data_IF_080378698145
#
_entry.id   IF_080378698145
#
_cell.length_a   1.000
_cell.length_b   1.000
_cell.length_c   1.000
_cell.angle_alpha   90.00
_cell.angle_beta   90.00
_cell.angle_gamma   90.00
#
_symmetry.space_group_name_H-M   'P 1'
#
loop_
_entity.id
_entity.type
_entity.pdbx_description
1 polymer ?
#
# COMPACT_ATOMS: atom_id res chain seq x y z
N UNK A 1 12.09 0.24 -14.08
CA UNK A 1 12.46 -0.20 -13.00
C UNK A 1 11.49 -0.54 -12.26
N UNK A 2 11.24 -1.93 -12.12
CA UNK A 2 10.23 -2.23 -11.02
C UNK A 2 10.80 -2.48 -9.69
N UNK A 3 9.94 -1.42 -8.51
CA UNK A 3 10.51 -1.59 -7.52
C UNK A 3 8.83 -2.23 -6.73
N UNK A 4 8.71 -3.46 -7.24
CA UNK A 4 7.40 -3.87 -6.49
C UNK A 4 7.75 -4.60 -5.41
N UNK A 5 7.55 -3.64 -4.14
CA UNK A 5 8.14 -4.61 -2.73
C UNK A 5 6.49 -5.53 -2.30
N UNK A 6 7.05 -6.76 -3.34
CA UNK A 6 5.89 -8.07 -2.31
C UNK A 6 6.85 -8.07 -1.18
N UNK A 7 6.26 -7.77 0.03
CA UNK A 7 7.14 -7.29 1.41
C UNK A 7 6.27 -8.29 2.25
N UNK A 8 6.59 -8.80 3.00
CA UNK A 8 6.39 -9.26 4.01
C UNK A 8 6.41 -8.10 5.32
N UNK A 9 5.04 -7.76 5.63
CA UNK A 9 5.39 -6.85 6.78
C UNK A 9 5.80 -7.01 8.02
N UNK A 10 6.14 -6.55 8.83
CA UNK A 10 6.87 -6.87 10.36
C UNK A 10 6.13 -5.74 10.68
N UNK A 11 5.03 -6.22 12.01
CA UNK A 11 4.63 -5.02 13.06
C UNK A 11 5.42 -5.81 14.27
N UNK A 12 5.98 -4.50 14.92
CA UNK A 12 7.00 -5.10 16.06
C UNK A 12 6.26 -3.81 17.17
N UNK A 13 6.48 -3.89 18.05
CA UNK A 13 5.53 -3.56 19.46
C UNK A 13 6.87 -3.07 20.68
N UNK A 14 6.47 -1.65 21.11
CA UNK A 14 7.28 -1.77 22.51
C UNK A 14 6.81 -1.51 23.71
N UNK A 15 6.81 -3.03 24.24
CA UNK A 15 5.73 -2.53 25.43
C UNK A 15 6.36 -2.08 26.59
N UNK A 16 5.63 -1.37 27.70
CA UNK A 16 5.88 -1.01 29.18
C UNK A 16 5.27 -1.70 30.19
N UNK A 17 5.78 -2.16 31.01
CA UNK A 17 4.74 -2.81 32.45
C UNK A 17 4.91 -1.40 33.00
N UNK A 18 3.54 -0.95 33.07
CA UNK A 18 3.09 0.23 34.08
C UNK A 18 2.84 -0.66 35.65
N UNK A 19 2.49 -1.40 35.88
CA UNK A 19 1.75 -1.59 36.93
C UNK A 19 2.73 -2.94 37.56
N UNK A 20 1.69 -4.03 38.17
CA UNK A 20 2.71 -5.27 39.31
C UNK A 20 2.97 -5.89 37.79
N UNK A 21 3.74 -6.54 37.98
CA UNK A 21 4.44 -7.72 38.09
C UNK A 21 3.30 -8.76 37.04
N UNK A 22 3.25 -8.78 35.84
CA UNK A 22 2.66 -9.58 34.87
C UNK A 22 3.05 -10.90 34.59
N UNK A 23 2.14 -11.94 35.07
CA UNK A 23 2.65 -13.27 34.06
C UNK A 23 1.55 -13.37 33.39
N UNK A 24 2.40 -14.25 32.14
CA UNK A 24 1.30 -14.88 31.08
C UNK A 24 1.29 -13.60 30.17
N UNK A 25 2.29 -12.74 29.67
CA UNK A 25 1.75 -11.53 28.72
C UNK A 25 2.12 -12.58 27.74
N UNK A 26 0.98 -12.07 26.70
CA UNK A 26 1.32 -12.50 25.01
C UNK A 26 -0.23 -11.20 24.61
N UNK A 27 0.38 -11.30 23.06
CA UNK A 27 -0.41 -10.20 21.95
C UNK A 27 -1.22 -10.81 20.98
N UNK A 28 -2.10 -10.40 20.39
CA UNK A 28 -2.76 -10.95 19.13
C UNK A 28 -3.19 -9.51 18.54
N UNK A 29 -3.04 -10.17 17.03
CA UNK A 29 -3.25 -9.08 15.29
C UNK A 29 -4.42 -9.87 15.58
N UNK A 30 -5.69 -9.13 15.16
CA UNK A 30 -7.27 -9.15 14.43
C UNK A 30 -7.31 -8.64 12.94
N UNK A 31 -7.99 -8.80 12.61
CA UNK A 31 -8.53 -7.87 11.57
C UNK A 31 -9.52 -7.39 12.39
N UNK A 32 -9.66 -5.63 11.87
CA UNK A 32 -11.16 -4.86 12.15
C UNK A 32 -12.17 -5.15 11.47
N UNK A 33 -12.37 -5.62 10.14
CA UNK A 33 -12.95 -6.29 9.46
C UNK A 33 -12.79 -6.97 8.44
N UNK A 34 -13.81 -8.13 8.41
CA UNK A 34 -13.67 -8.95 7.47
C UNK A 34 -13.36 -9.04 5.78
N UNK A 35 -14.14 -7.70 5.27
CA UNK A 35 -13.52 -7.16 4.03
C UNK A 35 -12.14 -7.03 3.61
N UNK A 36 -11.26 -6.44 4.64
CA UNK A 36 -9.67 -6.77 4.79
C UNK A 36 -9.19 -8.05 4.60
N UNK A 37 -10.21 -9.11 4.34
CA UNK A 37 -9.19 -9.98 4.72
C UNK A 37 -9.06 -10.87 2.75
N UNK A 38 -9.69 -10.07 1.98
CA UNK A 38 -9.58 -10.52 0.42
C UNK A 38 -8.09 -10.10 0.21
N UNK A 39 -7.29 -9.37 0.70
CA UNK A 39 -6.42 -8.26 -0.03
C UNK A 39 -5.12 -8.79 0.94
N UNK A 40 -5.09 -9.23 1.82
CA UNK A 40 -4.69 -9.33 2.91
C UNK A 40 -4.64 -10.47 3.73
N UNK A 41 -3.24 -11.05 4.50
CA UNK A 41 -3.57 -12.62 5.08
C UNK A 41 -2.14 -12.31 6.68
N UNK A 42 -2.80 -12.35 7.23
CA UNK A 42 -1.92 -12.61 8.87
C UNK A 42 -1.01 -14.00 8.78
N UNK A 43 0.31 -13.98 8.47
CA UNK A 43 0.60 -15.47 8.28
C UNK A 43 1.09 -15.40 10.27
N UNK A 44 1.53 -14.41 10.70
CA UNK A 44 1.79 -14.43 12.39
C UNK A 44 0.77 -13.78 13.03
N UNK A 45 -0.13 -14.15 14.03
CA UNK A 45 -1.11 -13.34 14.35
C UNK A 45 -0.91 -13.32 15.75
N UNK A 46 0.02 -13.64 16.73
CA UNK A 46 0.47 -14.30 18.04
C UNK A 46 1.45 -14.03 18.16
N UNK A 47 1.90 -13.64 19.71
CA UNK A 47 3.31 -13.87 20.40
C UNK A 47 3.09 -13.78 21.72
N UNK A 48 3.86 -14.85 21.84
CA UNK A 48 4.18 -14.88 23.89
C UNK A 48 5.08 -14.48 24.54
N UNK A 49 5.01 -13.87 25.38
CA UNK A 49 6.27 -12.04 25.52
C UNK A 49 6.73 -13.20 27.38
N UNK A 50 5.74 -14.22 27.71
CA UNK A 50 6.43 -14.25 28.96
C UNK A 50 6.22 -13.80 30.33
N UNK A 51 6.59 -13.28 31.28
CA UNK A 51 6.71 -12.66 32.40
C UNK A 51 7.15 -10.88 32.18
N UNK A 52 6.61 -10.09 32.58
CA UNK A 52 7.20 -8.51 32.84
C UNK A 52 6.83 -8.07 34.08
N UNK A 53 8.32 -7.60 34.97
CA UNK A 53 8.60 -7.32 36.02
C UNK A 53 8.12 -5.83 35.59
N UNK A 54 7.66 -5.41 37.22
CA UNK A 54 7.31 -3.87 37.46
C UNK A 54 8.07 -3.08 36.51
N UNK A 55 7.69 -2.13 35.88
CA UNK A 55 8.62 -0.91 35.15
C UNK A 55 8.97 -1.48 34.48
N UNK A 56 9.41 -2.90 33.71
CA UNK A 56 10.44 -3.35 32.70
C UNK A 56 9.47 -2.75 31.55
N UNK A 57 10.69 -2.74 30.94
CA UNK A 57 10.33 -2.19 29.18
C UNK A 57 10.67 -3.59 28.06
N UNK A 58 10.07 -4.33 27.83
CA UNK A 58 10.24 -4.74 26.30
C UNK A 58 10.01 -4.87 25.17
N UNK A 59 10.97 -4.89 23.92
CA UNK A 59 10.88 -4.94 22.28
C UNK A 59 10.17 -6.31 22.16
N UNK A 60 9.10 -6.32 21.34
CA UNK A 60 8.90 -7.70 20.22
C UNK A 60 9.60 -7.47 18.57
N UNK A 61 10.58 -8.58 19.09
CA UNK A 61 10.98 -8.20 17.54
C UNK A 61 10.15 -8.86 16.61
N UNK A 62 9.51 -9.86 16.64
CA UNK A 62 8.74 -10.51 15.69
C UNK A 62 7.42 -10.83 15.74
N UNK A 63 6.72 -9.83 16.60
CA UNK A 63 5.48 -9.82 16.99
C UNK A 63 4.74 -10.61 15.55
N UNK A 64 4.49 -10.11 15.04
CA UNK A 64 3.33 -9.89 13.84
C UNK A 64 4.32 -10.07 12.54
N UNK A 65 3.43 -11.10 11.37
CA UNK A 65 3.63 -11.19 9.97
C UNK A 65 2.46 -11.04 8.95
N UNK A 66 2.22 -9.89 8.27
CA UNK A 66 1.32 -9.84 7.10
C UNK A 66 2.19 -9.79 5.74
N UNK A 67 0.98 -10.27 5.14
CA UNK A 67 1.61 -10.12 3.29
C UNK A 67 0.17 -9.80 2.94
N UNK A 68 0.88 -9.07 2.30
CA UNK A 68 -0.39 -7.90 0.90
C UNK A 68 -0.26 -8.57 -0.12
N UNK A 69 -1.68 -8.57 -0.73
CA UNK A 69 -1.49 -8.89 -2.15
C UNK A 69 -1.07 -7.70 -2.95
N UNK A 70 -0.60 -8.49 -3.89
CA UNK A 70 -0.44 -7.46 -5.39
C UNK A 70 -1.23 -6.84 -5.88
N UNK A 71 -2.23 -7.72 -5.22
CA UNK A 71 -3.64 -7.42 -6.60
C UNK A 71 -4.26 -5.89 -5.70
N UNK A 72 -4.02 -5.45 -4.90
CA UNK A 72 -4.43 -4.73 -3.35
C UNK A 72 -4.90 -3.13 -4.15
N UNK A 73 -6.10 -2.51 -4.14
CA UNK A 73 -6.50 -1.60 -4.29
C UNK A 73 -5.33 -0.29 -4.12
N UNK A 74 -5.14 0.52 -4.70
CA UNK A 74 -4.43 1.53 -4.10
C UNK A 74 -5.77 2.81 -3.27
N UNK A 75 -4.26 3.17 -2.61
CA UNK A 75 -5.27 4.05 -1.42
C UNK A 75 -6.16 2.98 -0.44
N UNK A 76 -5.95 1.90 -0.38
CA UNK A 76 -7.43 1.07 0.65
C UNK A 76 -6.44 0.84 1.58
N UNK A 77 -7.25 1.55 2.67
CA UNK A 77 -7.16 1.44 4.37
C UNK A 77 -7.87 -0.40 4.50
N UNK A 78 -6.72 -0.44 5.59
CA UNK A 78 -6.87 -1.80 5.40
C UNK A 78 -7.18 -1.48 7.91
N UNK A 79 -7.43 -2.36 8.66
CA UNK A 79 -7.69 -1.81 9.83
C UNK A 79 -7.17 -3.28 10.15
N UNK A 80 -6.70 -2.74 11.22
CA UNK A 80 -6.21 -4.26 12.62
C UNK A 80 -6.46 -3.51 13.90
N UNK A 81 -6.88 -4.70 14.66
CA UNK A 81 -6.80 -4.21 16.15
C UNK A 81 -5.27 -5.57 16.62
N UNK A 82 -4.65 -4.09 17.62
CA UNK A 82 -3.31 -5.52 18.22
C UNK A 82 -4.05 -5.32 19.77
N UNK A 83 -3.95 -6.57 20.28
CA UNK A 83 -4.77 -7.01 21.67
C UNK A 83 -3.69 -7.43 22.38
N UNK A 84 -3.53 -7.01 23.61
CA UNK A 84 -2.78 -7.41 24.96
C UNK A 84 -3.08 -8.24 26.28
N UNK A 85 -2.51 -9.09 26.15
CA UNK A 85 -3.72 -9.75 27.51
C UNK A 85 -1.87 -10.09 28.81
N UNK A 86 -2.92 -10.45 29.94
CA UNK A 86 -2.10 -10.71 30.82
C UNK A 86 -2.92 -11.62 31.40
N UNK A 87 -2.37 -13.24 31.39
CA UNK A 87 -2.97 -14.34 31.57
C UNK A 87 -4.03 -14.53 30.27
N UNK A 88 -5.12 -14.72 30.68
CA UNK A 88 -6.78 -14.73 30.24
C UNK A 88 -7.07 -13.38 29.54
N UNK A 89 -6.72 -12.20 30.65
CA UNK A 89 -7.27 -11.27 30.66
C UNK A 89 -7.17 -10.14 29.66
N UNK A 90 -7.75 -9.82 28.64
CA UNK A 90 -8.10 -8.34 27.80
C UNK A 90 -6.88 -7.14 29.11
N UNK A 91 -5.51 -6.79 28.71
CA UNK A 91 -5.12 -5.71 29.48
C UNK A 91 -5.30 -4.56 28.40
N UNK A 92 -4.86 -4.34 26.90
CA UNK A 92 -5.26 -3.57 26.27
C UNK A 92 -5.60 -3.67 24.87
N UNK A 93 -5.59 -2.60 23.94
CA UNK A 93 -5.98 -2.80 22.87
C UNK A 93 -6.05 -1.76 22.28
N UNK A 94 -5.08 -1.63 20.94
CA UNK A 94 -4.95 -0.19 19.77
C UNK A 94 -5.22 -0.73 18.55
N UNK A 95 -6.15 -0.15 17.93
CA UNK A 95 -6.53 0.17 16.33
C UNK A 95 -4.87 0.24 15.05
N UNK A 96 -4.74 0.17 14.76
CA UNK A 96 -4.16 0.11 13.01
C UNK A 96 -4.33 0.24 11.53
N UNK A 97 -4.15 1.51 10.96
CA UNK A 97 -4.46 1.55 10.08
C UNK A 97 -3.15 1.48 9.27
N UNK A 98 -3.83 0.66 8.18
CA UNK A 98 -2.46 0.84 7.23
C UNK A 98 -2.82 0.93 5.85
N UNK A 99 -2.37 1.90 5.36
CA UNK A 99 -2.99 2.76 3.75
C UNK A 99 -2.34 2.46 2.49
N UNK A 100 -2.70 1.39 1.73
CA UNK A 100 -1.39 0.98 0.13
C UNK A 100 -1.67 2.18 -0.23
N UNK A 101 -0.44 1.64 -1.15
CA UNK A 101 -0.14 2.89 -2.00
C UNK A 101 0.34 1.45 -3.13
N UNK A 102 -0.85 1.26 -4.27
CA UNK A 102 -0.31 0.83 -5.21
C UNK A 102 -0.08 1.42 -6.47
N UNK A 103 0.98 1.79 -6.26
CA UNK A 103 1.57 3.27 -7.46
C UNK A 103 2.35 2.61 -8.60
N UNK A 104 2.36 2.38 -9.85
CA UNK A 104 3.32 2.52 -10.88
C UNK A 104 3.83 4.03 -11.18
N UNK A 105 5.25 4.27 -10.78
CA UNK A 105 6.04 5.67 -11.55
C UNK A 105 6.65 5.47 -12.73
N UNK A 106 6.18 6.37 -13.76
CA UNK A 106 6.36 6.18 -15.50
C UNK A 106 7.77 7.33 -15.50
N UNK A 107 8.96 6.69 -15.63
CA UNK A 107 10.38 7.23 -15.64
C UNK A 107 11.13 6.99 -16.73
N UNK A 108 11.83 7.32 -17.51
CA UNK A 108 12.81 7.28 -18.79
C UNK A 108 11.97 7.72 -19.93
N UNK A 109 12.64 7.03 -20.84
CA UNK A 109 11.93 6.95 -22.38
C UNK A 109 11.18 5.62 -22.57
N UNK A 110 10.16 5.61 -23.21
CA UNK A 110 9.40 4.87 -23.84
C UNK A 110 9.04 4.97 -25.90
N UNK A 111 9.56 3.51 -26.23
CA UNK A 111 9.09 3.94 -27.52
C UNK A 111 8.11 2.87 -28.22
N UNK A 112 7.69 2.32 -27.29
CA UNK A 112 6.35 1.49 -27.57
C UNK A 112 5.06 2.14 -26.79
N UNK A 113 3.84 1.23 -27.20
CA UNK A 113 2.42 1.39 -26.52
C UNK A 113 2.41 1.07 -25.33
N UNK A 114 1.96 1.99 -24.63
CA UNK A 114 1.83 1.69 -22.87
C UNK A 114 0.21 1.83 -22.42
N UNK A 115 -0.76 1.24 -22.02
CA UNK A 115 -1.50 1.02 -20.99
C UNK A 115 -1.48 1.73 -19.89
N UNK A 116 -1.95 3.03 -19.38
CA UNK A 116 -2.60 3.32 -18.06
C UNK A 116 -3.87 2.65 -17.80
N UNK A 117 -4.11 1.66 -16.95
CA UNK A 117 -5.21 0.89 -16.55
C UNK A 117 -5.72 0.87 -15.55
N UNK A 118 -6.77 1.24 -14.63
CA UNK A 118 -7.59 1.57 -13.52
C UNK A 118 -7.45 0.55 -12.07
N UNK A 119 -6.77 -0.12 -12.48
CA UNK A 119 -6.22 -1.20 -11.26
C UNK A 119 -4.85 -0.75 -10.06
N UNK A 120 -4.41 0.63 -10.81
CA UNK A 120 -3.21 1.45 -10.22
C UNK A 120 -3.54 2.46 -10.38
N UNK A 121 -2.21 2.97 -9.75
CA UNK A 121 -2.56 4.67 -9.41
C UNK A 121 -1.33 5.00 -10.49
N UNK A 122 -1.19 5.74 -11.67
CA UNK A 122 0.10 6.00 -11.97
C UNK A 122 0.56 7.50 -12.20
N UNK A 123 1.69 7.80 -11.66
CA UNK A 123 2.34 8.82 -11.00
C UNK A 123 3.60 9.05 -12.10
N UNK A 124 3.83 10.08 -12.79
CA UNK A 124 4.71 10.80 -13.58
C UNK A 124 5.24 11.70 -12.66
N UNK A 125 5.92 11.47 -11.67
CA UNK A 125 7.40 12.34 -11.20
C UNK A 125 8.72 12.87 -11.94
N UNK A 126 9.57 11.84 -12.65
CA UNK A 126 10.36 12.19 -13.14
C UNK A 126 10.55 12.33 -14.67
N UNK A 127 11.10 12.92 -15.51
CA UNK A 127 10.91 13.27 -16.93
C UNK A 127 10.97 11.84 -17.57
N UNK A 128 9.35 11.79 -18.12
CA UNK A 128 8.93 10.70 -18.28
C UNK A 128 8.84 11.41 -19.95
N UNK A 129 9.41 10.56 -21.25
CA UNK A 129 8.76 11.03 -22.72
C UNK A 129 8.42 9.64 -23.44
N UNK A 130 7.82 10.06 -24.66
CA UNK A 130 7.30 9.42 -25.43
C UNK A 130 8.09 9.75 -27.00
N UNK A 131 8.82 8.74 -27.08
CA UNK A 131 9.54 8.90 -28.28
C UNK A 131 9.81 7.69 -29.21
N UNK A 132 9.37 8.04 -30.37
CA UNK A 132 9.38 7.30 -31.74
C UNK A 132 7.41 7.31 -32.32
N UNK A 133 7.19 6.86 -33.61
CA UNK A 133 5.82 6.96 -34.14
C UNK A 133 5.10 5.60 -33.01
N UNK A 134 5.67 4.62 -33.35
CA UNK A 134 5.00 3.94 -32.51
C UNK A 134 4.57 3.91 -30.78
N UNK A 135 5.45 4.83 -30.19
CA UNK A 135 5.17 5.05 -29.11
C UNK A 135 3.62 5.62 -28.63
N UNK A 136 3.14 5.39 -27.61
CA UNK A 136 1.81 5.40 -27.38
C UNK A 136 1.62 5.30 -26.06
N UNK A 137 1.15 6.31 -25.28
CA UNK A 137 0.38 6.35 -23.95
C UNK A 137 -1.41 6.37 -24.32
N UNK A 138 -1.86 5.06 -23.31
CA UNK A 138 -3.78 5.18 -23.44
C UNK A 138 -3.94 4.96 -21.92
N UNK A 139 -4.60 5.97 -22.14
CA UNK A 139 -5.27 6.13 -20.37
C UNK A 139 -6.33 5.75 -20.59
N UNK A 140 -6.47 4.41 -19.96
CA UNK A 140 -7.98 3.83 -20.12
C UNK A 140 -8.90 4.22 -19.07
N UNK A 141 -10.45 4.29 -19.26
CA UNK A 141 -11.19 4.81 -18.60
C UNK A 141 -11.20 4.18 -17.27
N UNK A 142 -11.76 5.16 -15.96
CA UNK A 142 -11.77 4.79 -14.84
C UNK A 142 -10.35 5.06 -14.19
N UNK A 143 -8.88 5.13 -14.92
CA UNK A 143 -7.70 5.31 -14.86
C UNK A 143 -7.56 6.71 -13.98
N UNK A 144 -6.61 6.85 -12.29
CA UNK A 144 -6.29 7.83 -11.51
C UNK A 144 -4.87 7.97 -12.15
N UNK A 145 -4.14 8.88 -12.86
CA UNK A 145 -2.58 9.44 -13.28
C UNK A 145 -2.73 10.69 -12.72
N UNK A 146 -1.60 10.52 -11.83
CA UNK A 146 -0.80 12.20 -11.35
C UNK A 146 0.28 12.61 -12.36
N UNK A 147 0.31 13.91 -12.80
CA UNK A 147 1.08 14.02 -13.68
C UNK A 147 2.05 15.14 -12.76
N UNK A 148 2.77 15.20 -12.02
CA UNK A 148 3.83 16.31 -11.34
C UNK A 148 5.12 17.10 -12.55
N UNK A 149 5.12 16.03 -13.62
CA UNK A 149 5.86 16.79 -14.89
C UNK A 149 5.20 17.00 -15.93
N UNK A 150 5.85 17.73 -16.34
CA UNK A 150 5.09 17.62 -17.92
C UNK A 150 5.67 16.38 -19.13
N UNK A 151 5.01 15.73 -19.53
CA UNK A 151 4.63 14.72 -20.73
C UNK A 151 5.49 15.11 -21.56
N UNK A 152 6.44 14.23 -21.86
CA UNK A 152 7.07 14.72 -23.00
C UNK A 152 6.78 13.66 -24.67
N UNK A 153 6.29 14.50 -25.01
CA UNK A 153 5.76 13.57 -26.74
C UNK A 153 7.08 13.78 -28.05
N UNK A 154 7.78 12.91 -28.37
CA UNK A 154 8.87 12.89 -30.01
C UNK A 154 8.77 12.13 -30.66
N UNK A 155 8.59 12.59 -32.00
CA UNK A 155 8.94 11.60 -33.36
C UNK A 155 8.00 11.19 -33.47
N UNK A 156 6.69 11.69 -33.41
CA UNK A 156 5.41 11.03 -33.67
C UNK A 156 4.15 10.31 -32.67
N UNK A 157 5.26 10.58 -31.28
CA UNK A 157 4.48 9.72 -30.45
C UNK A 157 3.13 10.64 -29.61
N UNK A 158 2.05 9.55 -29.51
CA UNK A 158 0.88 10.46 -29.08
C UNK A 158 0.37 9.69 -27.66
N UNK A 159 -0.31 10.44 -26.98
CA UNK A 159 -1.16 10.46 -25.81
C UNK A 159 -2.94 10.40 -25.91
N UNK A 160 -3.38 9.58 -25.48
CA UNK A 160 -4.72 9.58 -25.46
C UNK A 160 -5.72 9.53 -24.49
N UNK A 161 -6.57 9.83 -24.15
CA UNK A 161 -7.31 9.17 -22.79
C UNK A 161 -8.62 8.52 -23.19
N UNK A 162 -8.95 7.41 -22.89
CA UNK A 162 -10.20 7.11 -23.25
C UNK A 162 -11.17 6.70 -22.56
N UNK A 163 -12.01 8.18 -21.96
CA UNK A 163 -13.10 8.24 -21.05
C UNK A 163 -14.62 7.17 -21.64
N UNK A 164 -15.54 6.67 -20.25
CA UNK A 164 -16.52 6.28 -20.71
C UNK A 164 -17.27 6.89 -19.62
N UNK A 165 -18.88 7.11 -19.85
CA UNK A 165 -19.57 8.06 -19.19
C UNK A 165 -20.17 7.56 -17.26
N UNK A 166 -19.58 6.04 -17.50
CA UNK A 166 -19.77 5.54 -16.17
C UNK A 166 -18.46 5.40 -15.52
N UNK A 167 -16.58 5.83 -16.19
CA UNK A 167 -15.53 5.44 -15.71
C UNK A 167 -14.71 6.78 -16.35
N UNK A 168 -14.92 7.78 -15.00
CA UNK A 168 -14.21 9.15 -15.60
C UNK A 168 -12.62 8.70 -15.30
N UNK A 169 -12.10 9.33 -16.44
CA UNK A 169 -10.63 9.61 -16.00
C UNK A 169 -10.29 10.64 -15.08
N UNK A 170 -9.17 10.61 -13.92
CA UNK A 170 -9.20 11.15 -12.86
C UNK A 170 -7.59 11.73 -13.29
N UNK A 171 -6.67 12.83 -13.91
CA UNK A 171 -5.73 13.49 -14.14
C UNK A 171 -5.53 14.66 -13.51
N UNK A 172 -4.37 14.72 -12.20
CA UNK A 172 -4.14 15.66 -11.87
C UNK A 172 -2.56 16.23 -12.34
N UNK A 173 -2.77 17.55 -12.80
CA UNK A 173 -1.38 18.08 -13.21
C UNK A 173 -1.52 18.10 -15.04
N UNK A 174 -0.03 18.70 -15.17
CA UNK A 174 0.35 18.91 -16.52
C UNK A 174 -0.03 17.75 -17.84
N UNK A 175 -1.43 17.48 -18.01
CA UNK A 175 -1.44 16.62 -19.34
C UNK A 175 -1.87 17.37 -20.68
N UNK A 176 -1.37 17.26 -21.92
CA UNK A 176 -2.03 17.64 -22.99
C UNK A 176 -2.10 16.26 -24.10
N UNK A 177 -3.31 15.67 -23.97
CA UNK A 177 -3.80 14.87 -24.76
C UNK A 177 -3.92 15.29 -25.80
N UNK A 178 -3.69 14.35 -27.20
CA UNK A 178 -3.53 14.37 -28.29
C UNK A 178 -5.06 14.45 -28.79
N UNK A 179 -5.80 15.21 -29.38
CA UNK A 179 -7.38 15.71 -29.69
C UNK A 179 -7.69 14.69 -30.81
#
# INVERSE_FOLDING_TARGET
>A
MQVAVIGQIHLNFFIKNVGAFGQGIWAKLDFFSLDDTCFVSITKDSCWLGSLSTLANYNIDTAFRLKISDSVDNELSINFRAKFFVGDSLSSQYDLEIVTENGYELTGICDSVIYLTPDKQWIINSPFRLDGANAKMIVCPGTNVIFNTVLVKQNGATAVAIGKPDSIIYVNGNFRPDT
#
